data_IF_247578436228
#
_entry.id   IF_247578436228
#
_cell.length_a   1.000
_cell.length_b   1.000
_cell.length_c   1.000
_cell.angle_alpha   90.00
_cell.angle_beta   90.00
_cell.angle_gamma   90.00
#
_symmetry.space_group_name_H-M   'P 1'
#
loop_
_entity.id
_entity.type
_entity.pdbx_description
1 polymer ?
#
# COMPACT_ATOMS: atom_id res chain seq x y z
N UNK A 1 33.95 30.05 -48.58
CA UNK A 1 33.31 30.97 -47.38
C UNK A 1 31.84 30.62 -47.21
N UNK A 2 31.49 29.94 -46.88
CA UNK A 2 30.02 29.81 -47.42
C UNK A 2 28.77 28.44 -46.61
N UNK A 3 29.47 27.36 -46.20
CA UNK A 3 29.07 25.65 -45.74
C UNK A 3 29.66 25.97 -44.19
N UNK A 4 29.87 26.76 -43.24
CA UNK A 4 30.04 26.45 -41.78
C UNK A 4 29.14 27.32 -41.21
N UNK A 5 28.03 28.11 -41.64
CA UNK A 5 26.82 28.74 -40.89
C UNK A 5 25.70 27.76 -40.21
N UNK A 6 25.35 27.35 -41.45
CA UNK A 6 24.11 26.21 -41.13
C UNK A 6 24.47 24.96 -39.81
N UNK A 7 25.58 24.64 -39.54
CA UNK A 7 25.37 23.25 -38.78
C UNK A 7 25.42 23.96 -37.20
N UNK A 8 25.68 24.73 -36.79
CA UNK A 8 24.99 25.34 -35.38
C UNK A 8 23.85 25.83 -34.61
N UNK A 9 22.97 25.68 -35.86
CA UNK A 9 21.56 26.40 -35.62
C UNK A 9 21.03 24.85 -35.01
N UNK A 10 21.27 23.61 -35.38
CA UNK A 10 20.94 22.43 -35.25
C UNK A 10 20.97 21.58 -33.46
N UNK A 11 22.58 22.31 -33.56
CA UNK A 11 22.65 21.49 -32.36
C UNK A 11 22.02 22.41 -30.61
N UNK A 12 21.98 23.28 -31.07
CA UNK A 12 21.39 24.11 -30.10
C UNK A 12 19.73 24.11 -29.64
N UNK A 13 19.43 23.67 -30.70
CA UNK A 13 17.89 22.97 -30.43
C UNK A 13 17.59 21.56 -30.03
N UNK A 14 18.59 20.69 -29.75
CA UNK A 14 18.63 19.27 -29.31
C UNK A 14 18.76 19.54 -27.81
N UNK A 15 19.54 20.56 -27.43
CA UNK A 15 19.69 20.69 -25.86
C UNK A 15 18.34 21.20 -25.30
N UNK A 16 17.64 21.97 -25.72
CA UNK A 16 16.37 21.48 -25.08
C UNK A 16 15.18 20.82 -24.80
N UNK A 17 15.33 19.71 -25.23
CA UNK A 17 14.27 18.79 -24.93
C UNK A 17 15.24 17.84 -23.98
N UNK A 18 16.45 17.73 -23.51
CA UNK A 18 16.76 17.21 -22.16
C UNK A 18 16.63 17.26 -20.40
N UNK A 19 16.08 18.53 -20.48
CA UNK A 19 15.66 19.00 -18.87
C UNK A 19 14.45 18.45 -18.82
N UNK A 20 13.96 17.26 -18.84
CA UNK A 20 12.93 16.59 -17.78
C UNK A 20 13.66 15.32 -17.20
N UNK A 21 13.80 15.83 -16.04
CA UNK A 21 14.74 15.14 -14.50
C UNK A 21 15.07 15.08 -13.60
N UNK A 22 14.99 16.67 -13.02
CA UNK A 22 15.13 17.24 -11.78
C UNK A 22 13.92 17.32 -11.05
N UNK A 23 13.71 16.83 -10.85
CA UNK A 23 12.89 16.30 -9.39
C UNK A 23 13.31 17.32 -8.35
N UNK A 24 12.80 18.77 -8.35
CA UNK A 24 13.07 19.72 -7.68
C UNK A 24 12.40 19.30 -5.98
N UNK A 25 13.62 18.71 -5.46
CA UNK A 25 12.59 18.62 -3.47
C UNK A 25 11.75 19.92 -2.97
N UNK A 26 10.27 19.02 -2.99
CA UNK A 26 9.72 20.11 -2.85
C UNK A 26 8.26 20.43 -3.68
N UNK A 27 8.45 20.43 -5.05
CA UNK A 27 7.57 20.36 -5.68
C UNK A 27 6.67 19.94 -6.38
N UNK A 28 6.41 18.33 -5.62
CA UNK A 28 5.36 17.38 -5.94
C UNK A 28 4.39 18.02 -4.29
N UNK A 29 4.61 18.72 -3.39
CA UNK A 29 4.33 18.86 -2.09
C UNK A 29 2.89 20.20 -2.36
N UNK A 30 4.55 21.33 -3.23
CA UNK A 30 3.74 22.47 -3.57
C UNK A 30 2.16 22.41 -4.66
N UNK A 31 2.86 21.62 -5.70
CA UNK A 31 1.63 20.84 -6.57
C UNK A 31 0.77 20.48 -6.17
N UNK A 32 0.60 19.81 -4.94
CA UNK A 32 -0.40 18.98 -4.29
C UNK A 32 -1.45 20.35 -3.40
N UNK A 33 -0.84 21.14 -3.13
CA UNK A 33 -0.79 21.44 -2.08
C UNK A 33 -1.99 22.67 -2.76
N UNK A 34 -1.02 23.53 -4.51
CA UNK A 34 -1.93 24.23 -5.73
C UNK A 34 -3.11 23.05 -6.00
N UNK A 35 -3.03 22.23 -6.26
CA UNK A 35 -4.18 21.27 -6.96
C UNK A 35 -5.33 20.78 -5.58
N UNK A 36 -5.21 20.88 -4.40
CA UNK A 36 -5.85 21.32 -3.13
C UNK A 36 -6.51 20.10 -2.45
N UNK A 37 -5.62 18.76 -3.45
CA UNK A 37 -5.76 16.94 -3.01
C UNK A 37 -5.08 16.56 -3.14
N UNK A 38 -4.59 15.48 -2.49
CA UNK A 38 -4.21 14.32 -2.84
C UNK A 38 -4.83 12.93 -4.09
N UNK A 39 -3.97 12.44 -4.82
CA UNK A 39 -4.33 11.88 -5.93
C UNK A 39 -4.00 10.58 -5.56
N UNK A 40 -4.43 9.25 -4.93
CA UNK A 40 -4.22 8.49 -4.56
C UNK A 40 -4.74 7.20 -5.54
N UNK A 41 -3.33 6.49 -6.05
CA UNK A 41 -3.82 5.13 -6.58
C UNK A 41 -3.80 4.10 -5.72
N UNK A 42 -4.80 3.23 -5.64
CA UNK A 42 -5.51 2.12 -4.94
C UNK A 42 -5.96 0.92 -6.07
N UNK A 43 -5.91 -0.07 -5.54
CA UNK A 43 -6.67 -1.55 -6.25
C UNK A 43 -8.22 -1.10 -6.23
N UNK A 44 -8.27 -2.43 -7.65
CA UNK A 44 -9.45 -2.09 -8.47
C UNK A 44 -10.57 -2.77 -7.55
N UNK A 45 -10.72 -3.67 -6.25
CA UNK A 45 -11.65 -3.47 -5.85
C UNK A 45 -11.51 -5.07 -4.38
N UNK A 46 -10.44 -4.49 -3.77
CA UNK A 46 -9.95 -5.53 -2.68
C UNK A 46 -10.40 -5.00 -1.14
N UNK A 47 -11.31 -5.95 -0.98
CA UNK A 47 -12.30 -5.94 0.43
C UNK A 47 -10.86 -5.90 1.51
N UNK A 48 -11.07 -4.85 2.52
CA UNK A 48 -10.52 -4.60 3.79
C UNK A 48 -9.12 -3.83 3.33
N UNK A 49 -8.51 -3.76 1.91
CA UNK A 49 -7.54 -2.89 1.04
C UNK A 49 -8.13 -1.42 0.46
N UNK A 50 -8.82 -1.87 -0.28
CA UNK A 50 -9.75 -0.56 -1.08
C UNK A 50 -10.86 -0.97 -2.16
N UNK A 51 -12.16 -0.92 -1.43
CA UNK A 51 -12.98 -1.40 -2.35
C UNK A 51 -14.14 -0.21 -1.99
N UNK A 52 -14.78 0.01 -3.33
CA UNK A 52 -15.85 1.20 -3.18
C UNK A 52 -17.18 0.68 -2.48
N UNK A 53 -17.75 1.43 -1.26
CA UNK A 53 -19.37 1.34 -0.40
C UNK A 53 -20.05 1.36 -1.58
N UNK A 54 -21.28 1.51 -0.96
CA UNK A 54 -22.51 1.24 -2.06
C UNK A 54 -22.88 2.79 -2.26
N UNK A 55 -22.20 3.69 -1.53
CA UNK A 55 -22.05 5.14 -2.10
C UNK A 55 -20.85 5.72 -3.00
N UNK A 56 -20.11 4.63 -3.61
CA UNK A 56 -18.95 4.90 -3.99
C UNK A 56 -17.94 4.96 -3.16
N UNK A 57 -17.78 5.03 -1.99
CA UNK A 57 -16.68 6.27 -1.66
C UNK A 57 -15.55 4.66 -1.19
N UNK A 58 -14.35 4.80 -1.49
CA UNK A 58 -13.42 4.32 -1.59
C UNK A 58 -12.99 3.97 0.22
N UNK A 59 -13.34 2.63 0.65
CA UNK A 59 -13.07 1.97 2.33
C UNK A 59 -11.78 1.36 1.57
N UNK A 60 -11.46 0.93 3.12
CA UNK A 60 -9.87 0.24 3.34
C UNK A 60 -9.04 0.37 3.98
N UNK A 61 -7.86 -0.57 4.67
CA UNK A 61 -6.66 0.32 5.09
C UNK A 61 -5.77 1.09 4.11
N UNK A 62 -5.75 1.03 3.07
CA UNK A 62 -4.43 1.22 1.89
C UNK A 62 -5.12 2.95 1.65
N UNK A 63 -6.70 2.79 1.61
CA UNK A 63 -7.63 4.15 1.13
C UNK A 63 -7.84 4.73 2.67
N UNK A 64 -7.28 4.85 3.72
CA UNK A 64 -7.31 5.10 4.96
C UNK A 64 -5.82 5.83 5.22
N UNK A 65 -4.37 4.77 4.90
CA UNK A 65 -3.58 5.69 4.60
C UNK A 65 -3.65 6.84 3.56
N UNK A 66 -4.30 7.16 2.66
CA UNK A 66 -4.47 8.07 1.52
C UNK A 66 -4.78 9.01 2.46
N UNK A 67 -6.45 8.97 2.96
CA UNK A 67 -6.80 9.75 3.90
C UNK A 67 -6.27 10.29 5.06
N UNK A 68 -5.37 9.26 5.57
CA UNK A 68 -4.25 9.91 6.87
C UNK A 68 -3.04 11.12 5.97
N UNK A 69 -2.38 10.69 4.54
CA UNK A 69 -1.54 11.90 3.96
C UNK A 69 -2.76 13.05 3.89
N UNK A 70 -3.90 13.19 3.66
CA UNK A 70 -4.35 14.28 3.02
C UNK A 70 -4.82 15.42 4.28
N UNK A 71 -4.97 14.26 5.27
CA UNK A 71 -4.91 15.29 6.86
C UNK A 71 -4.16 15.85 7.33
N UNK A 72 -2.79 14.51 7.25
CA UNK A 72 -1.59 15.55 7.14
C UNK A 72 -1.31 16.99 6.59
N UNK A 73 -1.59 16.94 5.10
CA UNK A 73 -1.14 17.87 4.39
C UNK A 73 -2.16 19.06 4.39
N UNK A 74 -3.75 18.69 4.54
CA UNK A 74 -4.72 19.80 4.47
C UNK A 74 -5.46 20.32 5.96
N UNK A 75 -5.26 19.29 6.44
CA UNK A 75 -5.97 19.29 7.96
C UNK A 75 -7.43 18.67 7.82
N UNK A 76 -7.65 17.70 6.80
CA UNK A 76 -8.70 17.34 5.84
C UNK A 76 -8.84 16.35 5.35
N UNK A 77 -8.84 14.86 5.84
CA UNK A 77 -8.59 13.69 5.44
C UNK A 77 -9.57 13.17 4.02
N UNK A 78 -10.68 14.42 3.97
CA UNK A 78 -11.43 14.59 2.43
C UNK A 78 -11.04 14.84 0.90
N UNK A 79 -9.74 15.46 1.65
CA UNK A 79 -9.12 16.42 0.48
C UNK A 79 -8.49 15.43 -0.08
N UNK A 80 -8.85 14.22 -0.86
CA UNK A 80 -8.38 12.48 -1.15
C UNK A 80 -9.25 12.39 -2.79
N UNK A 81 -9.02 12.00 -3.55
CA UNK A 81 -9.17 11.16 -4.74
C UNK A 81 -8.45 10.13 -5.13
N UNK A 82 -9.37 9.07 -5.78
CA UNK A 82 -8.68 7.99 -6.02
C UNK A 82 -8.82 7.71 -7.48
N UNK A 83 -7.62 7.36 -7.74
CA UNK A 83 -7.76 6.10 -8.93
C UNK A 83 -7.51 4.76 -8.91
N UNK A 84 -8.51 3.68 -9.02
CA UNK A 84 -8.31 2.49 -8.92
C UNK A 84 -7.50 1.85 -10.26
N UNK A 85 -6.47 1.21 -9.65
CA UNK A 85 -5.51 0.67 -10.47
C UNK A 85 -5.81 -1.08 -10.75
N UNK A 86 -5.20 -1.40 -11.58
CA UNK A 86 -4.76 -2.66 -12.03
C UNK A 86 -3.53 -2.81 -11.79
N UNK A 87 -2.83 -4.41 -11.41
CA UNK A 87 -1.53 -4.49 -10.97
C UNK A 87 -0.50 -4.48 -12.15
N UNK A 88 -1.00 -4.00 -13.75
CA UNK A 88 -0.04 -3.98 -14.71
C UNK A 88 0.36 -2.30 -15.01
N UNK A 89 -1.04 -1.10 -14.71
CA UNK A 89 -0.57 -0.16 -14.89
C UNK A 89 -0.48 1.10 -13.53
N UNK A 90 -0.52 0.57 -12.35
CA UNK A 90 -0.41 0.94 -11.18
C UNK A 90 1.00 2.33 -11.45
N UNK A 91 2.05 1.23 -11.39
CA UNK A 91 3.37 1.81 -11.34
C UNK A 91 3.45 3.16 -12.44
N UNK A 92 3.19 2.71 -13.89
CA UNK A 92 3.14 3.53 -14.73
C UNK A 92 2.22 4.89 -14.49
N UNK A 93 0.77 4.63 -13.69
CA UNK A 93 0.41 6.10 -12.79
C UNK A 93 0.99 6.70 -12.05
N UNK A 94 2.29 6.57 -11.13
CA UNK A 94 2.81 6.71 -10.37
C UNK A 94 3.52 7.34 -11.34
N UNK A 95 4.57 7.13 -12.11
CA UNK A 95 5.52 7.23 -12.32
C UNK A 95 5.83 8.32 -13.74
N UNK A 96 4.22 8.50 -14.32
CA UNK A 96 4.02 9.68 -15.07
C UNK A 96 3.13 10.86 -14.32
N UNK A 97 3.01 10.59 -12.83
CA UNK A 97 2.77 11.62 -12.29
C UNK A 97 0.70 11.96 -12.57
N UNK A 98 0.24 10.88 -13.15
CA UNK A 98 -1.06 10.86 -12.53
C UNK A 98 -1.81 10.39 -11.44
N UNK A 99 -0.82 9.95 -10.37
CA UNK A 99 -0.93 9.88 -8.85
C UNK A 99 0.30 10.28 -8.18
N UNK A 100 -0.09 11.10 -7.33
CA UNK A 100 0.66 11.53 -6.37
C UNK A 100 1.71 10.10 -5.61
N UNK A 101 0.80 9.08 -4.98
CA UNK A 101 0.92 8.18 -4.47
C UNK A 101 0.25 7.05 -4.52
N UNK A 102 0.87 5.60 -4.59
CA UNK A 102 0.51 4.84 -4.73
C UNK A 102 0.11 3.91 -3.27
N UNK A 103 -0.99 3.76 -3.17
CA UNK A 103 -1.11 3.04 -1.56
C UNK A 103 -1.97 1.99 -1.98
N UNK A 104 -1.59 0.97 -2.32
CA UNK A 104 -2.33 0.02 -3.23
C UNK A 104 -1.39 -1.70 -2.82
N UNK A 105 -1.68 -2.46 -1.72
CA UNK A 105 -0.91 -3.71 -1.27
C UNK A 105 -0.19 -4.08 -2.92
N UNK A 106 1.38 -3.33 -2.25
CA UNK A 106 2.26 -3.20 -3.29
C UNK A 106 3.45 -3.91 -2.72
N UNK A 107 4.02 -4.46 -2.92
CA UNK A 107 5.35 -5.45 -1.97
C UNK A 107 6.50 -4.50 -2.46
N UNK A 108 7.21 -4.30 -1.38
CA UNK A 108 8.52 -3.63 -1.78
C UNK A 108 9.37 -4.69 -2.07
N UNK A 109 9.97 -4.71 -3.12
CA UNK A 109 11.23 -5.52 -3.88
C UNK A 109 12.54 -4.72 -3.95
N UNK A 110 13.52 -5.23 -4.44
CA UNK A 110 14.82 -4.65 -4.36
C UNK A 110 14.62 -3.98 -6.22
N UNK A 111 13.98 -4.81 -7.00
CA UNK A 111 13.94 -4.74 -8.59
C UNK A 111 12.87 -3.14 -8.44
N UNK A 112 11.81 -3.09 -7.76
CA UNK A 112 10.86 -2.53 -7.65
C UNK A 112 11.62 -1.14 -7.41
N UNK A 113 12.11 -1.10 -5.98
CA UNK A 113 13.45 0.04 -5.92
C UNK A 113 14.01 0.44 -6.87
N UNK A 114 15.13 0.02 -7.06
CA UNK A 114 16.23 0.02 -7.43
C UNK A 114 16.03 0.35 -9.25
N UNK A 115 14.87 -0.26 -10.03
CA UNK A 115 15.09 0.04 -11.25
C UNK A 115 14.04 1.12 -12.18
N UNK A 116 13.17 1.07 -11.37
CA UNK A 116 11.67 1.86 -11.46
C UNK A 116 11.18 3.03 -11.44
N UNK A 117 12.52 3.67 -11.09
CA UNK A 117 12.20 5.10 -10.70
C UNK A 117 11.25 5.44 -9.42
N UNK A 118 10.94 4.59 -8.63
CA UNK A 118 9.86 4.77 -7.83
C UNK A 118 11.02 4.20 -6.22
N UNK A 119 9.77 4.65 -5.10
CA UNK A 119 10.71 4.88 -4.05
C UNK A 119 9.94 4.47 -3.09
N UNK A 120 10.02 3.85 -2.15
CA UNK A 120 9.21 3.26 -0.69
C UNK A 120 9.76 3.55 0.30
N UNK A 121 8.81 4.67 1.14
CA UNK A 121 9.13 5.52 2.40
C UNK A 121 9.66 4.90 3.24
N UNK A 122 9.49 3.42 3.64
CA UNK A 122 9.79 2.95 4.63
C UNK A 122 8.96 2.54 5.63
N UNK A 123 7.91 2.83 5.59
CA UNK A 123 6.96 2.36 6.09
C UNK A 123 5.90 1.07 5.44
N UNK A 124 5.99 0.13 6.47
CA UNK A 124 5.23 -1.11 5.49
C UNK A 124 3.71 -0.90 6.08
N UNK A 125 2.68 -0.72 5.40
CA UNK A 125 1.48 -0.88 5.84
C UNK A 125 0.50 -2.20 6.16
N UNK A 126 1.31 -3.09 5.97
CA UNK A 126 0.68 -4.66 6.52
C UNK A 126 2.28 -5.45 5.49
N UNK A 127 2.39 -6.65 6.37
CA UNK A 127 3.11 -7.71 6.17
C UNK A 127 2.45 -8.74 5.97
N UNK A 128 2.71 -9.79 4.82
CA UNK A 128 2.09 -10.39 4.01
C UNK A 128 3.07 -11.69 3.47
N UNK A 129 2.40 -12.66 2.77
CA UNK A 129 2.91 -13.52 2.26
C UNK A 129 2.28 -14.42 1.00
N UNK A 130 2.69 -14.63 -0.04
CA UNK A 130 1.93 -15.59 -0.78
C UNK A 130 1.47 -16.69 -0.25
N UNK A 131 0.35 -17.30 -0.58
CA UNK A 131 -0.37 -18.65 0.04
C UNK A 131 -1.32 -18.98 -1.06
N UNK A 132 -2.28 -19.66 -1.03
CA UNK A 132 -2.99 -20.86 -2.10
C UNK A 132 -4.22 -21.42 -1.46
N UNK A 133 -5.44 -20.40 -1.89
CA UNK A 133 -6.87 -20.80 -1.93
C UNK A 133 -7.72 -22.12 -2.82
N UNK A 134 -7.39 -22.84 -1.76
CA UNK A 134 -8.33 -23.84 -2.77
C UNK A 134 -9.69 -24.92 -2.42
N UNK A 135 -10.52 -24.95 -3.13
CA UNK A 135 -11.97 -25.74 -2.53
C UNK A 135 -11.49 -26.83 -1.76
N UNK A 136 -12.05 -26.66 -0.35
CA UNK A 136 -11.93 -28.23 0.40
C UNK A 136 -12.08 -29.70 -0.51
N UNK A 137 -13.04 -29.28 -1.35
CA UNK A 137 -13.50 -30.74 -2.20
C UNK A 137 -11.99 -30.97 -3.00
N UNK A 138 -11.00 -30.57 -3.32
CA UNK A 138 -10.02 -30.43 -3.83
C UNK A 138 -8.73 -31.95 -2.61
N UNK A 139 -9.15 -31.89 -1.58
CA UNK A 139 -8.68 -32.90 -0.85
C UNK A 139 -7.46 -32.52 -0.20
N UNK A 140 -6.73 -31.40 -1.11
CA UNK A 140 -5.74 -30.98 -0.61
C UNK A 140 -5.31 -29.91 0.78
N UNK A 141 -4.32 -30.59 1.46
CA UNK A 141 -3.88 -29.79 2.84
C UNK A 141 -3.10 -29.08 2.89
N UNK A 142 -2.16 -28.97 1.69
CA UNK A 142 -0.46 -28.43 1.78
C UNK A 142 -0.18 -28.12 0.55
N UNK A 143 0.84 -26.71 0.45
CA UNK A 143 0.40 -26.17 -1.41
C UNK A 143 1.69 -27.30 -1.68
N UNK A 144 2.33 -28.35 -1.10
CA UNK A 144 2.99 -29.46 -1.62
C UNK A 144 2.56 -30.86 -2.46
N UNK A 145 0.90 -30.50 -2.19
CA UNK A 145 0.22 -31.66 -2.88
C UNK A 145 -0.33 -30.81 -4.18
N UNK A 146 -0.19 -29.85 -4.71
CA UNK A 146 -0.56 -29.23 -5.86
C UNK A 146 0.15 -29.58 -7.12
N UNK A 147 0.93 -30.89 -6.98
CA UNK A 147 1.55 -31.13 -8.70
C UNK A 147 0.77 -31.50 -9.67
N UNK A 148 0.74 -31.14 -11.05
CA UNK A 148 -0.36 -30.79 -11.85
C UNK A 148 -1.29 -29.99 -11.54
N UNK A 149 -1.66 -28.94 -10.40
CA UNK A 149 -2.41 -28.58 -10.65
C UNK A 149 -2.82 -27.11 -11.12
N UNK A 150 -4.13 -26.93 -11.59
CA UNK A 150 -4.22 -25.76 -12.66
C UNK A 150 -4.24 -24.48 -11.78
N UNK A 151 -3.83 -23.80 -11.96
CA UNK A 151 -3.51 -22.23 -10.74
C UNK A 151 -3.67 -20.90 -11.73
N UNK A 152 -4.76 -20.35 -10.99
CA UNK A 152 -5.45 -19.01 -11.19
C UNK A 152 -4.14 -18.21 -11.05
N UNK A 153 -4.04 -17.10 -11.59
CA UNK A 153 -2.64 -15.78 -10.72
C UNK A 153 -3.25 -14.91 -11.64
N UNK A 154 -2.85 -13.53 -11.16
CA UNK A 154 -2.96 -12.10 -11.55
C UNK A 154 -1.47 -12.29 -12.39
N UNK A 155 -1.66 -11.34 -13.66
CA UNK A 155 -0.65 -11.18 -14.44
C UNK A 155 0.33 -9.88 -13.63
N UNK A 156 1.73 -9.59 -13.86
CA UNK A 156 2.34 -8.67 -13.33
C UNK A 156 2.67 -8.18 -11.95
N UNK A 157 2.80 -9.40 -11.39
CA UNK A 157 2.63 -9.96 -9.98
C UNK A 157 3.68 -10.68 -9.37
N UNK A 158 4.49 -10.16 -8.05
CA UNK A 158 5.35 -10.99 -7.21
C UNK A 158 4.78 -12.17 -7.41
N UNK A 159 3.64 -12.43 -6.69
CA UNK A 159 2.91 -13.88 -6.81
C UNK A 159 3.25 -14.84 -8.10
N UNK A 160 3.10 -14.16 -9.31
CA UNK A 160 3.63 -15.11 -10.45
C UNK A 160 4.78 -15.54 -10.07
N UNK A 161 6.08 -14.25 -10.02
CA UNK A 161 7.34 -14.99 -9.91
C UNK A 161 7.50 -15.65 -8.95
N UNK A 162 7.35 -15.93 -7.64
CA UNK A 162 7.18 -16.33 -6.31
C UNK A 162 6.76 -18.09 -7.02
N UNK A 163 5.56 -18.13 -7.25
CA UNK A 163 4.98 -19.68 -7.52
C UNK A 163 5.65 -20.32 -8.51
N UNK A 164 6.70 -19.91 -9.58
CA UNK A 164 7.14 -20.29 -10.50
C UNK A 164 8.23 -20.97 -9.90
N UNK A 165 8.67 -19.95 -9.07
CA UNK A 165 10.09 -20.43 -8.36
C UNK A 165 9.94 -21.57 -6.77
N UNK A 166 8.45 -21.75 -6.50
CA UNK A 166 8.19 -22.50 -5.03
C UNK A 166 8.17 -23.76 -6.23
N UNK A 167 7.20 -23.62 -6.79
CA UNK A 167 7.10 -24.81 -7.76
C UNK A 167 8.63 -25.75 -8.36
N UNK A 168 9.33 -25.43 -8.91
CA UNK A 168 10.59 -25.44 -9.70
C UNK A 168 11.55 -26.04 -8.45
N UNK A 169 11.53 -24.94 -7.51
CA UNK A 169 11.99 -25.31 -6.00
C UNK A 169 11.49 -26.55 -5.80
N UNK A 170 10.29 -27.50 -5.27
CA UNK A 170 10.09 -28.32 -5.19
C UNK A 170 9.46 -29.36 -5.60
N UNK A 171 10.03 -29.42 -6.83
CA UNK A 171 9.98 -30.54 -8.19
C UNK A 171 8.50 -30.88 -8.93
N UNK A 172 7.86 -29.28 -8.69
CA UNK A 172 6.46 -29.75 -8.77
C UNK A 172 5.93 -28.86 -10.43
N UNK A 173 4.78 -29.60 -10.64
CA UNK A 173 4.47 -28.93 -11.58
C UNK A 173 2.96 -28.18 -11.72
N UNK A 174 2.82 -26.88 -12.38
CA UNK A 174 1.32 -26.78 -12.50
C UNK A 174 1.06 -26.15 -13.71
N UNK A 175 0.27 -25.95 -14.47
CA UNK A 175 -0.51 -25.01 -15.20
C UNK A 175 -1.00 -23.39 -14.43
N UNK A 176 0.07 -22.43 -14.96
CA UNK A 176 -0.68 -20.90 -14.54
C UNK A 176 -1.90 -20.83 -15.69
N UNK A 177 -2.49 -20.10 -15.19
CA UNK A 177 -3.96 -19.35 -15.78
C UNK A 177 -3.75 -17.99 -15.27
N UNK A 178 -3.53 -17.21 -16.24
CA UNK A 178 -3.06 -15.45 -15.69
C UNK A 178 -4.43 -14.43 -16.38
N UNK A 179 -4.59 -13.51 -15.16
CA UNK A 179 -6.08 -12.83 -15.27
C UNK A 179 -5.65 -11.32 -14.97
N UNK A 180 -6.16 -10.32 -15.62
CA UNK A 180 -5.58 -9.02 -15.60
C UNK A 180 -6.42 -8.57 -14.30
N UNK A 181 -7.31 -9.03 -13.81
CA UNK A 181 -8.10 -8.53 -12.39
C UNK A 181 -7.63 -9.63 -11.89
N UNK A 182 -8.38 -8.84 -10.10
CA UNK A 182 -8.41 -10.19 -9.02
C UNK A 182 -9.95 -10.81 -9.08
N UNK A 183 -10.75 -10.11 -9.87
CA UNK A 183 -11.62 -10.64 -9.57
C UNK A 183 -12.30 -11.91 -10.79
N UNK A 184 -11.60 -11.76 -11.50
CA UNK A 184 -11.66 -12.68 -12.75
C UNK A 184 -11.12 -13.70 -12.43
N UNK A 185 -9.82 -14.03 -11.64
CA UNK A 185 -8.70 -14.94 -11.01
C UNK A 185 -9.86 -15.89 -9.85
N UNK A 186 -10.59 -15.10 -9.16
CA UNK A 186 -11.43 -15.24 -8.29
C UNK A 186 -12.59 -16.30 -8.87
N UNK A 187 -13.34 -15.48 -9.81
CA UNK A 187 -14.78 -16.52 -10.11
C UNK A 187 -14.20 -17.45 -11.23
N UNK A 188 -13.09 -17.13 -11.76
CA UNK A 188 -12.56 -18.80 -12.30
C UNK A 188 -12.10 -19.70 -11.48
N UNK A 189 -11.55 -19.69 -9.93
CA UNK A 189 -11.53 -20.13 -9.37
C UNK A 189 -13.01 -21.27 -9.32
N UNK A 190 -13.66 -19.95 -8.52
CA UNK A 190 -15.47 -20.22 -8.25
C UNK A 190 -16.07 -21.37 -9.21
N UNK A 191 -16.21 -21.06 -11.21
CA UNK A 191 -16.15 -21.61 -11.80
C UNK A 191 -15.32 -23.45 -12.01
N UNK A 192 -14.61 -23.75 -11.17
CA UNK A 192 -13.38 -24.72 -11.30
C UNK A 192 -12.85 -24.44 -12.59
N UNK A 193 -12.49 -23.54 -13.05
CA UNK A 193 -11.55 -23.51 -14.03
C UNK A 193 -10.30 -23.51 -13.64
N UNK A 194 -9.90 -22.98 -12.39
CA UNK A 194 -8.38 -23.95 -11.75
C UNK A 194 -8.96 -24.50 -10.68
N UNK A 195 -8.12 -25.45 -10.08
CA UNK A 195 -8.26 -25.47 -8.87
C UNK A 195 -7.58 -24.79 -7.45
N UNK A 196 -6.77 -24.14 -7.81
CA UNK A 196 -6.22 -23.28 -6.80
C UNK A 196 -6.11 -22.07 -7.67
N UNK A 197 -6.11 -20.77 -6.16
CA UNK A 197 -5.84 -19.13 -6.42
C UNK A 197 -4.99 -18.95 -5.69
N UNK A 198 -3.90 -18.03 -6.27
CA UNK A 198 -2.50 -17.58 -5.16
C UNK A 198 -2.57 -16.32 -5.55
N UNK A 199 -2.07 -16.01 -4.56
CA UNK A 199 -2.32 -14.33 -3.95
C UNK A 199 -1.48 -14.26 -2.59
N UNK A 200 -1.17 -13.10 -2.26
CA UNK A 200 -1.22 -12.64 -0.71
C UNK A 200 -1.90 -13.30 0.11
N UNK A 201 -1.66 -13.59 1.51
CA UNK A 201 -3.36 -14.35 2.22
C UNK A 201 -3.79 -13.53 3.02
N UNK A 202 -3.94 -12.26 2.70
CA UNK A 202 -5.05 -11.14 3.16
C UNK A 202 -5.75 -10.86 1.87
N UNK A 203 -4.68 -11.11 0.52
CA UNK A 203 -6.01 -10.93 -0.84
C UNK A 203 -6.60 -12.33 -0.45
N UNK A 204 -5.71 -13.46 -0.66
CA UNK A 204 -6.67 -14.52 -0.51
C UNK A 204 -7.99 -14.72 0.60
N UNK A 205 -7.95 -13.72 1.72
CA UNK A 205 -9.00 -13.92 2.28
C UNK A 205 -9.86 -13.06 1.88
N UNK A 206 -9.44 -12.20 1.47
CA UNK A 206 -10.39 -10.81 0.81
C UNK A 206 -11.45 -11.45 -0.43
N UNK A 207 -10.82 -12.10 -1.38
CA UNK A 207 -11.10 -12.99 -2.45
C UNK A 207 -12.31 -13.88 -1.93
N UNK A 208 -11.81 -14.51 -0.83
CA UNK A 208 -12.27 -15.77 -0.03
C UNK A 208 -14.22 -15.27 -0.17
N UNK A 209 -14.17 -14.00 0.61
CA UNK A 209 -15.07 -13.48 1.49
C UNK A 209 -16.30 -12.87 0.22
N UNK A 210 -15.57 -13.28 -1.07
CA UNK A 210 -16.72 -12.30 -2.01
C UNK A 210 -17.46 -13.85 -2.86
N UNK A 211 -16.62 -14.97 -2.44
CA UNK A 211 -17.62 -16.07 -3.04
C UNK A 211 -18.81 -16.65 -2.60
N UNK A 212 -19.72 -16.81 -3.66
CA UNK A 212 -20.88 -17.51 -3.25
C UNK A 212 -21.01 -18.58 -1.97
N UNK A 213 -19.46 -18.98 -1.80
CA UNK A 213 -19.56 -20.62 -0.42
C UNK A 213 -18.34 -20.23 -0.04
N UNK A 214 -17.98 -18.90 0.45
CA UNK A 214 -16.41 -19.01 1.28
C UNK A 214 -16.13 -19.99 1.83
N UNK A 215 -17.25 -20.43 3.05
CA UNK A 215 -16.46 -21.53 3.79
C UNK A 215 -15.99 -23.05 3.04
N UNK A 216 -16.11 -23.19 1.99
CA UNK A 216 -15.85 -24.08 0.85
C UNK A 216 -14.45 -24.17 0.61
N UNK A 217 -13.99 -22.97 0.90
CA UNK A 217 -12.72 -22.88 0.41
C UNK A 217 -11.95 -22.83 1.76
N UNK A 218 -10.74 -23.25 1.22
CA UNK A 218 -9.23 -23.14 2.66
C UNK A 218 -8.15 -22.23 2.09
N UNK A 219 -7.41 -21.21 2.78
CA UNK A 219 -6.12 -21.30 2.57
C UNK A 219 -5.29 -22.02 3.27
N UNK A 220 -4.44 -22.79 2.12
CA UNK A 220 -3.48 -23.55 2.94
C UNK A 220 -2.08 -23.06 3.82
N UNK A 221 -1.85 -24.21 4.31
CA UNK A 221 -0.82 -23.64 5.84
C UNK A 221 0.31 -22.86 5.22
N UNK A 222 1.13 -23.05 3.83
CA UNK A 222 2.26 -22.84 3.35
C UNK A 222 2.18 -21.19 2.87
N UNK A 223 3.17 -20.53 3.33
CA UNK A 223 4.02 -19.28 3.07
C UNK A 223 4.53 -19.36 2.16
N UNK A 224 4.81 -19.13 1.01
CA UNK A 224 5.83 -19.32 0.04
C UNK A 224 7.11 -18.06 -0.28
N UNK A 225 6.47 -16.76 0.28
CA UNK A 225 7.60 -15.50 0.10
C UNK A 225 6.86 -14.55 1.03
N UNK A 226 8.20 -13.68 1.32
CA UNK A 226 7.65 -12.34 2.24
C UNK A 226 6.97 -11.15 1.28
N UNK A 227 6.17 -10.55 1.55
CA UNK A 227 4.95 -9.39 0.90
C UNK A 227 4.89 -8.19 2.23
N UNK A 228 6.17 -7.53 1.89
CA UNK A 228 5.78 -6.37 2.79
C UNK A 228 5.34 -5.10 1.95
N UNK A 229 4.06 -4.89 1.99
CA UNK A 229 2.50 -3.90 1.62
C UNK A 229 2.98 -2.75 1.85
N UNK A 230 3.67 -1.78 1.02
CA UNK A 230 3.88 -0.49 1.30
C UNK A 230 3.31 0.22 0.32
N UNK A 231 3.35 1.62 0.71
CA UNK A 231 2.96 3.09 0.01
C UNK A 231 4.05 2.58 -1.21
N UNK A 232 3.85 3.62 -1.94
CA UNK A 232 4.67 4.14 -3.16
C UNK A 232 4.80 5.40 -3.51
N UNK A 233 5.87 6.02 -3.34
CA UNK A 233 6.13 7.26 -4.00
C UNK A 233 7.38 7.88 -5.51
N UNK A 234 7.10 8.19 -6.35
CA UNK A 234 8.35 8.38 -7.20
C UNK A 234 9.74 8.61 -6.91
N UNK A 235 10.51 8.84 -6.89
CA UNK A 235 11.64 8.84 -6.73
C UNK A 235 12.30 10.74 -7.06
N UNK A 236 12.94 11.32 -6.45
CA UNK A 236 13.63 12.51 -6.78
C UNK A 236 12.57 13.46 -6.16
N UNK A 237 11.88 13.19 -4.89
CA UNK A 237 10.95 14.10 -3.98
C UNK A 237 11.17 13.87 -2.72
N UNK A 238 12.43 14.06 -1.84
CA UNK A 238 13.06 13.67 -0.42
C UNK A 238 11.76 14.19 0.72
N UNK A 239 11.43 15.42 0.35
CA UNK A 239 10.38 15.76 1.07
C UNK A 239 9.32 15.25 1.01
N UNK A 240 8.49 14.96 -0.14
CA UNK A 240 7.14 14.24 -0.26
C UNK A 240 7.62 13.18 0.21
N UNK A 241 8.89 12.03 0.11
CA UNK A 241 8.93 10.44 0.54
C UNK A 241 8.67 11.18 2.07
N UNK A 242 9.34 12.47 2.95
CA UNK A 242 9.56 12.17 4.03
C UNK A 242 8.60 12.32 4.62
N UNK A 243 7.53 13.12 4.08
CA UNK A 243 6.61 13.20 4.57
C UNK A 243 5.17 11.74 4.86
N UNK A 244 5.43 11.06 3.70
CA UNK A 244 4.54 9.86 3.27
C UNK A 244 5.08 8.69 4.74
N UNK A 245 6.19 8.75 4.68
CA UNK A 245 7.27 8.11 5.42
C UNK A 245 6.52 8.52 7.31
N UNK A 246 6.59 10.10 7.27
CA UNK A 246 6.04 9.89 8.65
C UNK A 246 4.79 9.87 9.15
N UNK A 247 3.51 10.31 8.34
CA UNK A 247 2.57 9.62 8.26
C UNK A 247 2.16 8.32 9.03
N UNK A 248 3.12 7.30 8.10
CA UNK A 248 2.83 5.62 8.39
C UNK A 248 3.34 5.88 9.84
N UNK A 249 4.78 6.10 10.11
CA UNK A 249 4.88 6.38 11.37
C UNK A 249 4.30 6.85 12.58
N UNK A 250 3.58 7.76 12.50
CA UNK A 250 2.82 8.47 13.21
C UNK A 250 1.59 8.04 13.60
N UNK A 251 0.78 6.95 12.91
CA UNK A 251 0.10 6.02 13.10
C UNK A 251 0.40 5.03 14.02
N UNK A 252 1.65 4.80 13.82
CA UNK A 252 2.32 3.49 14.58
C UNK A 252 2.45 4.21 16.03
N UNK A 253 3.26 5.11 16.09
CA UNK A 253 3.83 5.83 17.69
C UNK A 253 2.27 6.42 18.03
N UNK A 254 0.93 6.81 17.76
CA UNK A 254 0.04 7.65 18.26
C UNK A 254 -0.82 6.00 19.05
N UNK A 255 -0.61 4.32 17.99
CA UNK A 255 -1.24 3.16 19.09
C UNK A 255 -0.20 2.97 20.08
N UNK A 256 0.75 2.97 19.76
CA UNK A 256 1.87 2.80 20.69
C UNK A 256 1.64 3.67 22.02
N UNK A 257 1.34 4.35 22.04
CA UNK A 257 1.49 5.81 23.16
C UNK A 257 -0.30 6.04 23.61
N UNK A 258 -1.07 4.77 22.97
CA UNK A 258 -2.70 5.02 23.23
C UNK A 258 -3.58 5.84 22.71
N UNK A 259 -2.67 6.50 21.95
CA UNK A 259 -4.02 7.79 21.65
C UNK A 259 -4.71 7.18 20.56
N UNK A 260 -5.73 7.76 20.34
CA UNK A 260 -7.04 7.19 19.82
C UNK A 260 -7.56 8.49 19.53
N UNK A 261 -8.49 8.07 17.80
CA UNK A 261 -9.47 9.25 17.51
C UNK A 261 -10.42 9.87 18.02
N UNK A 262 -10.47 8.66 19.59
CA UNK A 262 -11.70 9.29 20.58
C UNK A 262 -10.88 10.51 21.90
N UNK A 263 -9.09 10.07 21.99
CA UNK A 263 -8.76 10.86 23.43
C UNK A 263 -7.33 12.22 22.60
N UNK A 264 -7.14 11.65 20.97
CA UNK A 264 -6.13 12.91 20.94
C UNK A 264 -6.22 14.18 20.99
N UNK A 265 -7.35 14.70 20.94
CA UNK A 265 -7.39 16.21 20.78
C UNK A 265 -7.70 16.48 22.72
N UNK A 266 -7.58 15.64 23.52
CA UNK A 266 -7.57 15.83 25.01
C UNK A 266 -6.32 15.54 25.35
N UNK A 267 -5.69 15.23 25.08
CA UNK A 267 -4.21 14.31 25.29
C UNK A 267 -3.40 15.83 24.60
N UNK A 268 -3.52 15.97 23.50
CA UNK A 268 -2.59 16.96 22.77
C UNK A 268 -2.94 18.14 24.09
N UNK A 269 -4.08 18.97 24.03
CA UNK A 269 -3.90 19.71 25.26
C UNK A 269 -3.40 19.71 26.79
N UNK A 270 -3.62 18.01 27.59
CA UNK A 270 -3.58 18.49 28.88
C UNK A 270 -2.18 17.54 29.03
N UNK A 271 -1.86 16.56 28.27
CA UNK A 271 -0.87 15.31 28.44
C UNK A 271 0.56 15.98 29.13
N UNK A 272 0.90 15.05 30.46
CA UNK A 272 2.06 15.31 30.96
C UNK A 272 3.62 14.27 30.42
N UNK A 273 3.24 13.71 29.51
CA UNK A 273 4.03 12.93 29.08
C UNK A 273 4.76 13.76 27.62
N UNK A 274 5.96 14.15 27.80
CA UNK A 274 6.71 14.68 27.22
C UNK A 274 6.95 14.19 25.85
N UNK A 275 7.27 12.73 25.29
CA UNK A 275 6.78 12.16 23.95
C UNK A 275 5.04 12.11 23.21
N UNK A 276 4.28 12.19 24.12
CA UNK A 276 3.06 12.18 23.17
C UNK A 276 3.13 13.55 22.99
N UNK A 277 3.53 15.08 24.06
CA UNK A 277 3.43 15.97 24.01
C UNK A 277 4.36 16.46 22.78
N UNK A 278 5.76 15.76 22.52
CA UNK A 278 6.16 16.34 21.02
C UNK A 278 5.26 15.64 19.52
N UNK A 279 4.66 14.39 19.84
CA UNK A 279 4.27 13.64 19.17
C UNK A 279 2.86 14.48 18.48
N UNK A 280 1.98 14.81 19.13
CA UNK A 280 1.00 15.59 19.11
C UNK A 280 1.22 17.34 18.69
N UNK A 281 2.32 17.74 18.55
CA UNK A 281 2.68 19.14 18.03
C UNK A 281 2.53 20.15 19.65
N UNK A 282 2.33 19.92 21.18
CA UNK A 282 2.80 20.56 21.78
C UNK A 282 3.88 20.96 22.54
N UNK A 283 5.24 20.26 21.81
CA UNK A 283 6.55 20.68 21.85
C UNK A 283 6.92 20.14 20.94
N UNK A 284 7.92 21.34 20.25
CA UNK A 284 8.99 20.65 19.22
C UNK A 284 8.28 21.38 17.68
N UNK A 285 9.09 21.91 17.09
CA UNK A 285 8.49 22.31 15.59
C UNK A 285 8.59 21.24 14.45
N UNK A 286 8.13 19.41 14.96
CA UNK A 286 8.53 18.53 13.90
C UNK A 286 7.66 18.38 13.06
N UNK A 287 6.14 19.12 12.97
CA UNK A 287 5.57 19.26 11.74
C UNK A 287 5.71 20.43 10.58
N UNK A 288 6.46 21.58 11.20
CA UNK A 288 6.70 22.94 10.08
C UNK A 288 7.98 22.34 9.49
N UNK A 289 8.93 21.36 10.29
CA UNK A 289 9.91 20.97 9.20
C UNK A 289 9.75 19.63 8.39
N UNK A 290 8.19 19.36 8.53
CA UNK A 290 8.16 18.70 7.48
C UNK A 290 7.45 19.02 6.31
N UNK A 291 7.58 20.61 6.56
CA UNK A 291 6.08 21.55 6.02
C UNK A 291 4.67 21.79 5.96
N UNK A 292 4.08 20.71 7.05
CA UNK A 292 3.06 20.17 8.09
C UNK A 292 2.66 21.44 9.49
N UNK A 293 1.56 21.30 9.24
CA UNK A 293 1.14 21.98 10.72
C UNK A 293 1.74 21.43 11.84
N UNK A 294 1.81 22.07 13.43
CA UNK A 294 2.47 21.92 14.25
C UNK A 294 1.68 20.89 14.55
N UNK A 295 0.55 20.38 14.64
CA UNK A 295 -0.62 19.70 14.96
C UNK A 295 -0.83 18.37 13.97
N UNK A 296 -0.42 18.32 12.93
CA UNK A 296 -0.54 17.30 12.00
C UNK A 296 -0.86 16.01 12.34
N UNK A 297 -0.30 15.25 13.46
CA UNK A 297 -0.86 14.03 13.71
C UNK A 297 -1.97 14.31 14.47
N UNK A 298 -2.51 15.10 15.16
CA UNK A 298 -4.04 15.37 15.86
C UNK A 298 -4.61 15.25 14.67
N UNK A 299 -4.31 15.99 13.74
CA UNK A 299 -5.37 16.23 12.52
C UNK A 299 -5.30 14.60 11.41
N UNK A 300 -4.40 14.09 11.88
CA UNK A 300 -4.50 12.47 11.39
C UNK A 300 -5.24 11.94 12.12
N UNK A 301 -4.87 11.85 13.76
CA UNK A 301 -5.56 10.62 14.22
C UNK A 301 -7.09 10.77 14.53
N UNK A 302 -7.50 12.23 14.71
CA UNK A 302 -9.18 12.80 15.00
C UNK A 302 -9.87 12.61 13.68
N UNK A 303 -9.22 12.44 12.49
CA UNK A 303 -10.08 12.27 11.53
C UNK A 303 -9.95 10.42 11.28
N UNK A 304 -9.07 9.79 11.49
CA UNK A 304 -8.77 8.41 10.40
C UNK A 304 -8.59 7.22 11.61
N UNK A 305 -7.65 7.74 12.49
CA UNK A 305 -8.11 6.83 13.95
C UNK A 305 -6.38 6.41 13.90
N UNK A 306 -5.61 5.85 14.71
CA UNK A 306 -4.39 5.23 14.89
C UNK A 306 -4.24 4.01 13.87
N UNK A 307 -2.88 3.23 14.15
CA UNK A 307 -2.65 2.07 12.88
C UNK A 307 -3.93 1.26 13.40
N UNK A 308 -3.73 0.71 14.93
CA UNK A 308 -4.68 -0.16 15.42
C UNK A 308 -6.17 -0.46 14.65
N UNK A 309 -6.78 1.16 14.85
CA UNK A 309 -8.25 1.49 14.85
C UNK A 309 -8.51 1.29 12.98
N UNK A 310 -7.29 1.44 12.59
CA UNK A 310 -7.64 1.69 10.77
C UNK A 310 -7.40 0.00 10.58
N UNK A 311 -6.25 -0.87 11.38
CA UNK A 311 -6.44 -2.52 11.16
C UNK A 311 -7.75 -2.89 11.63
N UNK A 312 -8.51 -2.66 12.77
CA UNK A 312 -9.75 -3.23 13.11
C UNK A 312 -10.56 -3.03 12.31
N UNK A 313 -11.02 -1.31 12.21
CA UNK A 313 -12.19 -1.26 11.25
C UNK A 313 -12.11 -1.96 9.41
N UNK A 314 -10.82 -2.02 9.29
CA UNK A 314 -10.94 -2.78 8.13
C UNK A 314 -10.23 -3.92 7.46
N UNK A 315 -9.58 -4.93 8.44
CA UNK A 315 -9.52 -6.46 8.38
C UNK A 315 -9.70 -7.31 9.42
N UNK A 316 -9.39 -6.44 10.72
CA UNK A 316 -9.65 -7.43 12.11
C UNK A 316 -10.92 -7.72 11.67
N UNK A 317 -10.91 -9.00 13.60
CA UNK A 317 -12.00 -9.67 14.07
C UNK A 317 -13.11 -9.54 13.44
N UNK A 318 -13.72 -8.06 13.64
CA UNK A 318 -14.85 -7.82 13.65
C UNK A 318 -15.49 -7.58 11.84
N UNK A 319 -14.68 -7.85 11.21
CA UNK A 319 -14.73 -7.47 9.92
C UNK A 319 -15.27 -9.15 9.67
N UNK A 320 -15.53 -9.21 7.61
CA UNK A 320 -15.79 -10.58 7.51
C UNK A 320 -15.06 -10.85 6.90
N UNK A 321 -13.24 -10.37 7.17
CA UNK A 321 -11.88 -11.15 7.15
C UNK A 321 -11.40 -11.49 8.09
N UNK A 322 -11.83 -11.38 9.07
CA UNK A 322 -11.30 -11.85 10.64
C UNK A 322 -10.03 -12.25 10.71
N UNK A 323 -9.19 -10.79 9.71
CA UNK A 323 -8.15 -11.27 9.95
C UNK A 323 -7.34 -10.94 11.86
N UNK A 324 -6.45 -11.63 12.23
CA UNK A 324 -5.69 -11.19 13.57
C UNK A 324 -4.20 -10.43 12.89
N UNK A 325 -4.00 -9.79 13.80
CA UNK A 325 -2.38 -9.10 13.60
C UNK A 325 -1.61 -9.41 12.83
N UNK A 326 -0.61 -10.89 13.87
CA UNK A 326 0.17 -11.57 13.74
C UNK A 326 1.70 -10.53 13.68
N UNK A 327 2.10 -10.75 12.99
CA UNK A 327 3.24 -9.71 11.96
C UNK A 327 3.13 -8.13 11.68
N UNK A 328 1.71 -8.57 11.85
CA UNK A 328 1.05 -6.69 11.75
C UNK A 328 0.72 -6.48 13.01
N UNK A 329 1.18 -6.83 14.39
CA UNK A 329 0.92 -6.33 15.77
C UNK A 329 1.68 -5.32 16.12
N UNK A 330 2.06 -4.46 16.81
CA UNK A 330 3.49 -3.78 17.47
C UNK A 330 4.40 -4.72 17.88
N UNK A 331 5.32 -4.30 17.69
CA UNK A 331 6.64 -4.79 18.03
C UNK A 331 6.53 -4.90 19.83
N UNK A 332 6.36 -4.29 20.82
CA UNK A 332 6.01 -4.28 21.93
C UNK A 332 4.71 -5.60 22.48
N UNK A 333 4.20 -5.97 21.52
CA UNK A 333 2.81 -7.00 21.23
C UNK A 333 3.44 -8.55 20.32
N UNK A 334 4.88 -8.39 19.93
CA UNK A 334 4.72 -10.10 19.44
C UNK A 334 4.81 -9.46 17.97
N UNK A 335 4.50 -8.94 17.19
CA UNK A 335 4.94 -8.04 15.92
C UNK A 335 6.11 -8.04 15.48
N UNK A 336 6.01 -6.93 14.79
CA UNK A 336 7.14 -6.25 13.43
C UNK A 336 6.67 -4.83 12.74
N UNK A 337 5.35 -4.67 13.57
CA UNK A 337 5.14 -3.06 13.08
C UNK A 337 5.87 -1.70 14.13
N UNK A 338 7.07 -1.37 13.96
CA UNK A 338 8.04 -0.61 14.77
C UNK A 338 7.91 0.89 13.96
N UNK A 339 8.32 1.87 14.92
CA UNK A 339 8.15 3.25 14.20
C UNK A 339 9.44 3.71 15.47
N UNK A 340 10.14 4.81 14.49
CA UNK A 340 11.03 5.49 14.51
C UNK A 340 10.55 6.77 15.24
N UNK A 341 10.93 6.73 16.10
CA UNK A 341 10.41 8.07 17.04
C UNK A 341 10.25 9.39 17.21
N UNK A 342 8.95 10.18 16.96
CA UNK A 342 9.22 11.37 16.59
C UNK A 342 9.70 12.53 17.84
N UNK A 343 11.17 12.75 17.18
CA UNK A 343 12.17 13.48 18.20
C UNK A 343 13.01 14.23 17.82
#
# INVERSE_FOLDING_TARGET
>A
MKMLKSTLAVVAAAAALGMTGFAQAGAKLDAIQKKGFIQCGVSDGLPGFSVPDKSGTIQGIDADFCRAVAAAVFGDAKKVKFSQLNAKERFTALQSGEIDILSRNTTWTSSRDASMGLEFPGFVTYYDGVGFLANSKLGVKSAKELDGATICIQAGTTTELNVSDYFRANNLKYTPITFDTSDESAKSLESGRCDVLTSDKSQLYAQRSKLASPKDYVVLPETISKEPLAPVVARGDDEWTAIVRWVGYALLNTEEAGITSKNVEAEAKSTKNPDVARLLGADGDYGPQLKLKKDWVVQIVAQVGNYGEIFDKNLGKTTPLEIDRGMNALWTNGGIQYAPPVR
#
